data_IF_943589130375
#
_entry.id   IF_943589130375
#
_cell.length_a   1.000
_cell.length_b   1.000
_cell.length_c   1.000
_cell.angle_alpha   90.00
_cell.angle_beta   90.00
_cell.angle_gamma   90.00
#
_symmetry.space_group_name_H-M   'P 1'
#
loop_
_entity.id
_entity.type
_entity.pdbx_description
1 polymer ?
#
# COMPACT_ATOMS: atom_id res chain seq x y z
N UNK A 1 -26.89 -25.31 39.62
CA UNK A 1 -26.96 -26.51 39.16
C UNK A 1 -27.80 -27.11 37.91
N UNK A 2 -27.63 -26.56 36.40
CA UNK A 2 -28.84 -27.09 35.43
C UNK A 2 -27.02 -27.36 34.41
N UNK A 3 -27.14 -28.65 33.90
CA UNK A 3 -26.08 -28.77 33.02
C UNK A 3 -26.89 -28.91 31.65
N UNK A 4 -26.49 -28.40 30.71
CA UNK A 4 -27.63 -28.37 29.43
C UNK A 4 -26.30 -29.43 28.80
N UNK A 5 -26.81 -30.47 28.10
CA UNK A 5 -26.44 -31.93 27.24
C UNK A 5 -25.63 -30.77 25.86
N UNK A 6 -24.20 -31.42 25.39
CA UNK A 6 -23.78 -31.02 24.65
C UNK A 6 -24.32 -32.04 23.21
N UNK A 7 -24.93 -32.14 22.27
CA UNK A 7 -24.76 -33.13 20.99
C UNK A 7 -23.82 -32.76 20.70
N UNK A 8 -23.24 -34.34 20.35
CA UNK A 8 -21.94 -34.66 19.18
C UNK A 8 -22.48 -34.75 17.95
N UNK A 9 -21.62 -34.28 16.73
CA UNK A 9 -22.04 -34.18 15.98
C UNK A 9 -22.30 -35.90 14.63
N UNK A 10 -22.90 -36.03 13.89
CA UNK A 10 -22.91 -37.55 13.03
C UNK A 10 -22.37 -37.22 11.77
N UNK A 11 -21.68 -38.37 11.48
CA UNK A 11 -21.17 -38.79 10.44
C UNK A 11 -21.60 -39.13 9.34
N UNK A 12 -21.41 -38.28 8.11
CA UNK A 12 -22.24 -38.49 6.42
C UNK A 12 -21.59 -40.20 5.94
N UNK A 13 -22.90 -40.31 5.35
CA UNK A 13 -23.04 -41.88 4.68
C UNK A 13 -22.67 -41.51 3.38
N UNK A 14 -22.15 -42.89 2.82
CA UNK A 14 -21.39 -43.08 1.81
C UNK A 14 -22.53 -42.98 0.50
N UNK A 15 -22.60 -42.20 -0.85
CA UNK A 15 -23.45 -42.70 -2.06
C UNK A 15 -22.44 -43.19 -2.94
N UNK A 16 -22.76 -44.29 -3.31
CA UNK A 16 -22.33 -45.33 -4.36
C UNK A 16 -22.72 -44.66 -5.53
N UNK A 17 -21.69 -44.60 -6.75
CA UNK A 17 -21.94 -44.15 -8.25
C UNK A 17 -22.12 -45.85 -9.09
N UNK A 18 -23.16 -45.53 -9.95
CA UNK A 18 -23.52 -46.52 -10.67
C UNK A 18 -22.68 -45.98 -12.38
N UNK A 19 -21.99 -46.80 -12.45
CA UNK A 19 -21.52 -47.07 -14.06
C UNK A 19 -22.44 -47.42 -14.86
N UNK A 20 -21.75 -47.40 -16.61
CA UNK A 20 -22.63 -47.90 -17.21
C UNK A 20 -23.81 -46.95 -17.73
N UNK A 21 -23.81 -46.14 -19.28
CA UNK A 21 -23.34 -47.82 -20.55
C UNK A 21 -23.50 -46.64 -21.94
N UNK A 22 -22.30 -46.71 -22.58
CA UNK A 22 -22.42 -46.13 -23.89
C UNK A 22 -22.90 -46.87 -24.95
N UNK A 23 -24.01 -46.47 -25.85
CA UNK A 23 -25.01 -46.97 -26.81
C UNK A 23 -24.43 -45.78 -28.13
N UNK A 24 -23.97 -46.43 -29.38
CA UNK A 24 -23.75 -45.50 -30.27
C UNK A 24 -25.17 -46.11 -31.14
N UNK A 25 -25.47 -45.14 -31.77
CA UNK A 25 -26.32 -45.02 -33.28
C UNK A 25 -25.98 -43.91 -33.79
N UNK A 26 -25.62 -44.57 -35.04
CA UNK A 26 -25.34 -43.23 -36.53
C UNK A 26 -26.83 -42.94 -37.08
N UNK A 27 -26.45 -41.67 -37.34
CA UNK A 27 -27.63 -40.92 -38.41
C UNK A 27 -27.57 -39.44 -38.73
N UNK A 28 -26.91 -40.02 -40.72
CA UNK A 28 -26.78 -38.82 -41.05
C UNK A 28 -27.87 -38.13 -41.55
N UNK A 29 -27.34 -36.57 -41.55
CA UNK A 29 -28.45 -35.66 -42.74
C UNK A 29 -27.70 -34.86 -42.59
N UNK A 30 -26.99 -34.03 -43.94
CA UNK A 30 -26.44 -33.64 -44.37
C UNK A 30 -27.53 -32.23 -44.50
N UNK A 31 -26.64 -30.99 -43.86
CA UNK A 31 -27.31 -29.30 -44.45
C UNK A 31 -26.13 -28.15 -43.80
N UNK A 32 -25.72 -27.76 -45.06
CA UNK A 32 -24.32 -27.04 -44.75
C UNK A 32 -24.95 -25.53 -44.50
N UNK A 33 -23.89 -24.53 -43.97
CA UNK A 33 -24.11 -23.42 -43.84
C UNK A 33 -22.58 -22.88 -43.93
N UNK A 34 -22.38 -21.83 -45.05
CA UNK A 34 -21.02 -21.19 -45.12
C UNK A 34 -20.97 -20.71 -44.07
N UNK A 35 -19.70 -20.69 -43.42
CA UNK A 35 -19.44 -20.21 -41.88
C UNK A 35 -18.80 -18.88 -42.13
N UNK A 36 -19.34 -17.63 -42.50
CA UNK A 36 -18.47 -16.44 -42.49
C UNK A 36 -17.72 -16.68 -41.36
N UNK A 37 -16.14 -16.56 -41.81
CA UNK A 37 -15.13 -16.24 -41.02
C UNK A 37 -15.32 -14.42 -40.02
N UNK A 38 -16.14 -14.18 -39.43
CA UNK A 38 -16.15 -13.05 -38.76
C UNK A 38 -14.49 -12.95 -37.98
N UNK A 39 -13.47 -12.67 -38.35
CA UNK A 39 -12.77 -12.31 -37.33
C UNK A 39 -12.98 -11.20 -36.98
N UNK A 40 -13.57 -11.29 -35.97
CA UNK A 40 -13.60 -10.64 -34.73
C UNK A 40 -12.08 -10.10 -34.04
N UNK A 41 -11.37 -8.70 -34.77
CA UNK A 41 -10.51 -8.73 -33.52
C UNK A 41 -10.88 -8.42 -32.69
N UNK A 42 -10.15 -9.33 -31.58
CA UNK A 42 -9.91 -9.76 -29.87
C UNK A 42 -9.58 -7.63 -30.06
N UNK A 43 -10.63 -7.24 -29.16
CA UNK A 43 -10.38 -6.68 -28.42
C UNK A 43 -9.52 -6.72 -27.33
N UNK A 44 -8.03 -6.62 -27.57
CA UNK A 44 -7.31 -6.60 -26.61
C UNK A 44 -7.51 -5.24 -25.44
N UNK A 45 -8.35 -5.87 -24.35
CA UNK A 45 -8.18 -5.09 -23.46
C UNK A 45 -7.28 -4.73 -22.81
N UNK A 46 -6.39 -3.49 -23.04
CA UNK A 46 -5.11 -3.06 -23.11
C UNK A 46 -5.27 -3.07 -20.83
N UNK A 47 -4.65 -4.31 -20.94
CA UNK A 47 -4.63 -4.46 -19.12
C UNK A 47 -3.63 -3.17 -19.11
N UNK A 48 -4.31 -2.73 -17.77
CA UNK A 48 -3.15 -2.02 -17.30
C UNK A 48 -2.01 -2.26 -17.41
N UNK A 49 -0.96 -1.91 -17.46
CA UNK A 49 0.63 -2.60 -17.13
C UNK A 49 1.27 -2.98 -15.90
N UNK A 50 1.75 -3.71 -15.83
CA UNK A 50 2.56 -3.49 -14.44
C UNK A 50 3.87 -3.00 -14.09
N UNK A 51 3.28 -2.00 -13.33
CA UNK A 51 5.17 -1.53 -12.89
C UNK A 51 5.77 -1.94 -12.31
N UNK A 52 7.09 -2.47 -12.24
CA UNK A 52 7.97 -3.22 -11.78
C UNK A 52 8.88 -2.30 -11.21
N UNK A 53 9.34 -3.00 -9.73
CA UNK A 53 10.70 -2.78 -9.33
C UNK A 53 11.58 -2.90 -9.74
N UNK A 54 12.79 -1.77 -8.85
CA UNK A 54 13.82 -1.79 -10.31
C UNK A 54 14.89 -3.29 -9.44
N UNK A 55 15.14 -4.06 -10.18
CA UNK A 55 16.25 -5.10 -9.76
C UNK A 55 17.24 -5.41 -8.72
N UNK A 56 18.19 -3.87 -8.92
CA UNK A 56 19.31 -3.79 -8.62
C UNK A 56 19.27 -2.11 -7.78
N UNK A 57 18.70 -1.66 -6.86
CA UNK A 57 18.26 -0.72 -6.41
C UNK A 57 19.95 0.04 -5.84
N UNK A 58 19.96 1.03 -5.78
CA UNK A 58 21.11 1.78 -5.14
C UNK A 58 21.19 2.84 -4.49
N UNK A 59 20.35 3.49 -4.38
CA UNK A 59 20.10 4.65 -3.37
C UNK A 59 19.45 4.37 -2.25
N UNK A 60 20.54 3.89 -1.29
CA UNK A 60 20.06 3.11 0.16
C UNK A 60 19.78 4.39 1.36
N UNK A 61 18.44 4.19 2.13
CA UNK A 61 18.79 5.11 3.21
C UNK A 61 17.60 4.43 4.23
N UNK A 62 18.59 5.08 5.02
CA UNK A 62 18.20 4.32 6.79
C UNK A 62 17.10 4.97 7.43
N UNK A 63 15.81 4.44 7.23
CA UNK A 63 14.61 5.27 8.38
C UNK A 63 14.85 4.99 9.29
N UNK A 64 15.10 5.64 10.48
CA UNK A 64 15.03 5.67 12.33
C UNK A 64 13.30 6.38 12.25
N UNK A 65 12.72 5.40 13.39
CA UNK A 65 11.70 6.39 14.41
C UNK A 65 11.64 6.20 15.48
N UNK A 66 11.95 7.46 16.32
CA UNK A 66 11.73 7.01 17.46
C UNK A 66 10.23 7.59 18.32
N UNK A 67 9.65 7.23 19.25
CA UNK A 67 8.37 7.44 19.97
C UNK A 67 8.48 7.69 21.19
N UNK A 68 8.35 9.24 21.24
CA UNK A 68 8.49 9.41 22.93
C UNK A 68 7.24 10.20 23.40
N UNK A 69 7.04 10.17 24.80
CA UNK A 69 6.13 10.13 25.78
C UNK A 69 4.50 9.64 25.18
N UNK A 70 4.68 9.00 24.22
CA UNK A 70 3.27 8.13 23.34
C UNK A 70 2.48 7.83 24.71
N UNK A 71 0.76 7.93 25.04
CA UNK A 71 0.24 7.31 26.12
C UNK A 71 0.14 5.93 25.95
N UNK A 72 0.45 5.28 25.53
CA UNK A 72 0.50 3.74 24.79
C UNK A 72 1.29 3.16 24.03
N UNK A 73 1.32 1.89 24.29
CA UNK A 73 2.22 1.39 22.76
C UNK A 73 1.40 1.73 21.46
N UNK A 74 2.31 1.50 20.59
CA UNK A 74 1.72 1.02 19.37
C UNK A 74 2.14 -0.09 19.05
N UNK A 75 1.07 -1.04 18.89
CA UNK A 75 0.68 -2.87 18.19
C UNK A 75 0.97 -2.89 16.67
N UNK A 76 0.74 -1.52 15.81
CA UNK A 76 0.60 -1.63 14.23
C UNK A 76 1.33 -0.81 13.73
N UNK A 77 2.66 -1.15 13.74
CA UNK A 77 3.28 -0.04 12.70
C UNK A 77 3.74 -0.06 11.13
N UNK A 78 3.60 0.48 10.34
CA UNK A 78 3.87 0.33 9.33
C UNK A 78 4.41 1.36 8.67
N UNK A 79 5.80 1.34 7.72
CA UNK A 79 6.01 2.13 7.35
C UNK A 79 6.10 2.20 5.66
N UNK A 80 5.92 3.41 4.46
CA UNK A 80 5.59 3.11 3.19
C UNK A 80 6.67 3.94 2.78
N UNK A 81 7.77 3.75 1.90
CA UNK A 81 7.44 4.40 0.71
C UNK A 81 7.06 4.94 -0.58
N UNK A 82 6.70 6.27 -0.67
CA UNK A 82 5.87 5.92 -1.72
C UNK A 82 6.63 6.65 -3.25
N UNK A 83 6.13 6.06 -4.24
CA UNK A 83 7.06 6.99 -5.81
C UNK A 83 5.63 7.05 -6.53
N UNK A 84 5.89 8.32 -7.44
CA UNK A 84 4.73 8.54 -8.32
C UNK A 84 6.08 8.51 -9.74
N UNK A 85 4.94 8.49 -10.59
CA UNK A 85 5.75 8.45 -11.91
C UNK A 85 5.72 10.50 -12.78
N UNK A 86 6.81 10.91 -12.56
CA UNK A 86 7.01 12.36 -12.86
C UNK A 86 6.36 13.33 -14.04
N UNK A 87 6.52 12.02 -15.25
CA UNK A 87 6.72 12.83 -16.48
C UNK A 87 5.44 12.07 -17.08
N UNK A 88 4.42 12.84 -17.36
CA UNK A 88 2.97 12.43 -17.87
C UNK A 88 3.09 12.00 -19.47
N UNK A 89 3.96 12.70 -20.32
CA UNK A 89 3.90 12.28 -21.34
C UNK A 89 4.30 10.91 -21.81
N UNK A 90 4.44 10.13 -21.22
CA UNK A 90 4.53 8.61 -20.73
C UNK A 90 3.47 7.76 -20.93
N UNK A 91 2.12 8.52 -20.69
CA UNK A 91 0.93 7.45 -20.11
C UNK A 91 0.14 8.31 -21.54
N UNK A 92 -0.92 7.23 -21.69
CA UNK A 92 -2.33 7.28 -22.50
C UNK A 92 -2.50 8.89 -22.39
N UNK A 93 -2.30 9.73 -23.64
CA UNK A 93 -3.24 10.79 -23.79
C UNK A 93 -4.82 10.89 -23.54
N UNK A 94 -5.45 11.98 -23.52
CA UNK A 94 -6.78 11.64 -23.17
C UNK A 94 -7.38 11.14 -24.11
N UNK A 95 -7.15 11.73 -25.56
CA UNK A 95 -8.03 10.39 -26.74
C UNK A 95 -7.53 9.41 -26.88
N UNK A 96 -6.78 8.79 -26.55
CA UNK A 96 -6.55 7.32 -26.50
C UNK A 96 -7.01 7.03 -25.05
N UNK A 97 -7.68 7.76 -24.26
CA UNK A 97 -8.34 6.77 -22.57
C UNK A 97 -9.92 7.12 -23.03
N UNK A 98 -10.58 6.20 -22.38
CA UNK A 98 -12.22 5.96 -21.93
C UNK A 98 -12.63 7.28 -21.63
N UNK A 99 -13.65 7.93 -22.08
CA UNK A 99 -14.35 9.28 -21.50
C UNK A 99 -13.52 10.30 -21.53
N UNK A 100 -12.32 10.54 -22.54
CA UNK A 100 -10.97 11.95 -22.87
C UNK A 100 -10.50 12.66 -22.04
N UNK A 101 -10.59 11.63 -20.41
CA UNK A 101 -9.91 11.90 -19.38
C UNK A 101 -8.12 11.65 -19.22
N UNK A 102 -7.46 12.77 -18.59
CA UNK A 102 -6.36 12.81 -18.68
C UNK A 102 -5.84 11.51 -17.71
N UNK A 103 -5.05 10.76 -18.04
CA UNK A 103 -4.39 9.53 -17.45
C UNK A 103 -3.94 10.29 -15.77
N UNK A 104 -4.43 9.26 -14.89
CA UNK A 104 -3.86 9.36 -13.13
C UNK A 104 -2.41 9.12 -13.46
N UNK A 105 -1.78 10.10 -12.50
CA UNK A 105 -0.20 9.64 -12.39
C UNK A 105 -0.17 8.58 -11.35
N UNK A 106 0.53 7.51 -12.00
CA UNK A 106 1.03 6.08 -11.17
C UNK A 106 1.22 6.67 -10.04
N UNK A 107 0.80 5.48 -8.77
CA UNK A 107 1.39 6.13 -7.45
C UNK A 107 1.67 4.43 -7.00
N UNK A 108 2.56 4.17 -6.24
CA UNK A 108 3.22 2.69 -5.74
C UNK A 108 3.64 3.01 -4.57
N UNK A 109 3.12 2.36 -3.77
CA UNK A 109 3.45 2.64 -2.21
C UNK A 109 4.39 1.26 -1.95
N UNK A 110 5.46 1.11 -1.16
CA UNK A 110 6.59 0.08 -0.96
C UNK A 110 6.89 0.12 0.17
N UNK A 111 6.44 -1.32 0.96
CA UNK A 111 6.54 -0.95 2.21
C UNK A 111 8.05 -1.08 2.84
N UNK A 112 8.44 -0.55 3.86
CA UNK A 112 9.41 -0.45 4.34
C UNK A 112 9.68 -1.56 5.76
N UNK A 113 10.34 -2.77 5.87
CA UNK A 113 10.35 -3.50 6.68
C UNK A 113 11.06 -3.23 8.18
N UNK A 114 9.97 -2.76 9.24
CA UNK A 114 10.88 -2.36 10.65
C UNK A 114 11.75 -3.25 11.46
N UNK A 115 12.11 -3.13 11.91
CA UNK A 115 12.83 -4.21 13.28
C UNK A 115 13.20 -3.04 13.98
N UNK A 116 13.29 -3.59 15.09
CA UNK A 116 14.07 -3.18 16.69
C UNK A 116 15.11 -2.54 16.45
N UNK A 117 16.03 -1.89 16.86
CA UNK A 117 17.73 -1.87 17.16
C UNK A 117 17.75 -1.64 18.79
N UNK A 118 19.00 -2.26 18.92
CA UNK A 118 19.40 -2.01 20.55
C UNK A 118 19.03 -1.23 21.58
N UNK A 119 18.95 0.24 21.28
CA UNK A 119 18.21 1.44 22.12
C UNK A 119 16.60 1.38 21.76
N UNK A 120 15.72 0.42 20.93
CA UNK A 120 14.77 0.16 20.82
C UNK A 120 13.63 1.11 19.93
N UNK A 121 14.81 1.62 19.41
CA UNK A 121 14.27 2.91 18.18
C UNK A 121 13.76 1.76 17.06
N UNK A 122 12.44 1.72 16.11
CA UNK A 122 12.21 1.38 15.19
C UNK A 122 13.44 1.86 13.87
N UNK A 123 13.83 0.63 12.64
CA UNK A 123 14.89 0.97 11.59
C UNK A 123 14.33 0.67 10.46
N UNK A 124 14.25 0.95 9.93
CA UNK A 124 14.60 0.32 8.10
C UNK A 124 14.91 0.80 7.22
N UNK A 125 15.54 -0.21 5.82
CA UNK A 125 15.97 0.36 4.73
C UNK A 125 15.04 0.69 3.75
N UNK A 126 15.02 2.02 2.84
CA UNK A 126 14.34 2.02 1.59
C UNK A 126 15.18 2.22 0.87
N UNK A 127 15.02 2.59 -0.58
CA UNK A 127 15.72 2.87 -1.73
C UNK A 127 14.97 3.73 -2.57
N UNK A 128 15.67 5.17 -2.75
CA UNK A 128 15.08 6.17 -3.55
C UNK A 128 14.67 5.70 -4.99
N UNK A 129 15.26 5.26 -5.59
CA UNK A 129 15.45 4.39 -6.96
C UNK A 129 14.70 2.86 -6.97
N UNK A 130 14.00 2.35 -6.08
CA UNK A 130 13.30 1.28 -5.62
C UNK A 130 12.22 0.77 -7.15
N UNK A 131 11.95 1.81 -7.96
CA UNK A 131 10.96 1.79 -9.01
C UNK A 131 11.88 1.54 -10.16
N UNK A 132 11.44 0.58 -11.10
CA UNK A 132 12.29 0.63 -12.37
C UNK A 132 11.88 1.17 -13.17
N UNK A 133 12.56 2.56 -13.87
CA UNK A 133 11.95 3.21 -14.91
C UNK A 133 11.98 2.34 -16.39
N UNK A 134 10.80 2.34 -17.14
CA UNK A 134 10.65 1.71 -18.26
C UNK A 134 9.44 2.61 -19.08
N UNK A 135 9.26 1.44 -20.27
CA UNK A 135 8.54 2.48 -20.75
C UNK A 135 7.25 1.64 -20.98
N UNK A 136 6.69 1.31 -19.60
CA UNK A 136 5.09 1.08 -19.32
C UNK A 136 3.85 0.85 -20.76
N UNK A 137 4.01 1.81 -21.28
CA UNK A 137 2.80 2.04 -22.42
C UNK A 137 3.51 2.33 -23.79
N UNK A 138 4.39 2.11 -24.32
CA UNK A 138 5.30 2.14 -25.63
C UNK A 138 5.24 3.85 -26.09
N UNK A 139 5.32 4.71 -25.19
CA UNK A 139 5.09 5.69 -25.64
C UNK A 139 6.26 6.88 -24.81
N UNK A 140 7.74 6.02 -24.36
CA UNK A 140 9.17 6.30 -24.23
C UNK A 140 8.88 6.34 -22.39
N UNK A 141 10.03 6.53 -22.22
CA UNK A 141 9.85 5.81 -20.48
C UNK A 141 9.64 6.64 -19.66
N UNK A 142 8.81 5.99 -18.67
CA UNK A 142 8.29 6.60 -17.26
C UNK A 142 9.28 6.60 -16.37
N UNK A 143 9.43 7.98 -15.35
CA UNK A 143 10.22 8.27 -14.77
C UNK A 143 9.12 8.13 -13.42
N UNK A 144 10.07 7.09 -12.43
CA UNK A 144 9.59 7.37 -11.38
C UNK A 144 10.79 7.94 -9.90
N UNK A 145 9.80 8.86 -9.24
CA UNK A 145 10.89 9.48 -8.16
C UNK A 145 9.93 9.02 -6.72
N UNK A 146 10.64 8.68 -6.12
CA UNK A 146 10.29 9.36 -4.56
C UNK A 146 9.84 9.83 -4.28
N UNK A 147 8.86 10.51 -3.37
CA UNK A 147 7.60 11.59 -2.78
C UNK A 147 7.65 11.51 -1.66
N UNK A 148 8.28 10.59 -1.11
CA UNK A 148 8.14 10.93 0.58
C UNK A 148 8.04 9.28 0.84
N UNK A 149 8.50 9.37 2.50
CA UNK A 149 8.12 8.43 3.76
C UNK A 149 6.92 8.43 4.28
N UNK A 150 6.15 7.64 4.42
CA UNK A 150 5.00 7.71 5.67
C UNK A 150 4.92 6.79 6.78
N UNK A 151 4.61 6.68 7.59
CA UNK A 151 4.62 5.71 8.69
C UNK A 151 3.36 5.27 8.96
N UNK A 152 2.46 4.73 9.81
CA UNK A 152 1.04 4.64 10.14
C UNK A 152 1.37 3.81 10.87
N UNK A 153 0.75 4.62 12.28
CA UNK A 153 0.61 4.02 13.51
C UNK A 153 -0.76 3.68 14.20
N UNK A 154 -1.05 2.41 14.68
CA UNK A 154 -2.19 2.52 15.51
C UNK A 154 -1.89 1.78 16.93
N UNK A 155 -2.64 2.31 18.05
CA UNK A 155 -2.74 1.61 18.94
C UNK A 155 -2.76 0.25 19.48
N UNK A 156 -3.40 -0.38 18.61
CA UNK A 156 -3.86 -1.77 18.52
C UNK A 156 -3.99 -2.07 17.00
N UNK A 157 -3.99 -1.86 16.35
CA UNK A 157 -4.37 -2.09 14.64
C UNK A 157 -6.03 -2.01 14.33
N UNK A 158 -6.83 -2.45 15.31
CA UNK A 158 -8.53 -2.44 15.11
C UNK A 158 -8.68 -1.08 14.30
N UNK A 159 -9.74 -1.78 14.12
CA UNK A 159 -10.84 -0.30 12.83
C UNK A 159 -11.38 0.62 13.99
N UNK A 160 -11.41 1.71 13.32
CA UNK A 160 -11.49 2.83 13.94
C UNK A 160 -11.08 3.85 14.93
N UNK A 161 -9.88 3.23 14.99
CA UNK A 161 -8.68 3.43 15.40
C UNK A 161 -7.99 5.14 15.08
N UNK A 162 -7.48 5.72 15.59
CA UNK A 162 -6.77 6.92 15.22
C UNK A 162 -5.50 6.76 14.01
N UNK A 163 -5.29 6.73 13.26
CA UNK A 163 -3.69 6.78 12.19
C UNK A 163 -2.94 7.93 12.61
N UNK A 164 -1.93 7.20 13.53
CA UNK A 164 -1.05 8.52 13.21
C UNK A 164 -0.19 8.53 12.03
N UNK A 165 0.05 9.75 11.39
CA UNK A 165 0.99 9.83 10.32
C UNK A 165 2.11 10.63 9.64
N UNK A 166 2.98 10.04 10.57
CA UNK A 166 4.13 11.30 10.27
C UNK A 166 4.76 11.24 9.05
N UNK A 167 5.74 12.06 8.39
CA UNK A 167 5.63 11.66 6.62
C UNK A 167 7.33 12.09 6.82
N UNK A 168 7.85 12.42 6.10
CA UNK A 168 9.55 12.86 5.47
C UNK A 168 8.50 12.87 3.76
N UNK A 169 9.13 14.54 3.14
CA UNK A 169 8.23 14.76 2.04
C UNK A 169 9.57 15.11 1.39
N UNK A 170 9.62 14.57 -0.13
CA UNK A 170 10.90 14.75 -0.82
C UNK A 170 10.55 16.35 -1.68
N UNK A 171 9.31 17.04 -1.33
CA UNK A 171 9.12 17.91 -1.86
C UNK A 171 9.30 19.36 -1.04
N UNK A 172 9.65 18.89 0.35
CA UNK A 172 10.01 19.84 1.50
C UNK A 172 11.51 19.80 2.15
N UNK A 173 12.04 18.62 2.23
CA UNK A 173 13.30 18.56 2.32
C UNK A 173 14.21 17.57 1.16
N UNK A 174 15.69 17.35 1.39
CA UNK A 174 16.17 16.25 0.95
C UNK A 174 15.98 15.00 1.43
N UNK A 175 16.25 13.61 0.98
CA UNK A 175 16.30 12.46 1.49
C UNK A 175 17.00 12.42 2.81
N UNK A 176 17.84 13.04 3.01
CA UNK A 176 18.29 13.55 4.37
C UNK A 176 17.60 14.30 4.86
N UNK A 177 16.89 13.62 6.08
CA UNK A 177 16.34 14.91 7.19
C UNK A 177 16.23 14.64 8.47
N UNK A 178 16.19 14.64 9.42
CA UNK A 178 15.65 14.62 10.92
C UNK A 178 14.11 15.02 11.00
N UNK A 179 12.96 15.19 11.03
CA UNK A 179 11.62 15.48 11.83
C UNK A 179 11.42 15.47 13.14
N UNK A 180 10.65 15.94 13.57
CA UNK A 180 10.34 15.94 14.87
C UNK A 180 8.58 15.81 15.05
N UNK A 181 7.24 15.07 14.71
CA UNK A 181 6.09 15.30 14.88
C UNK A 181 5.24 15.30 16.01
N UNK A 182 4.59 16.29 16.33
CA UNK A 182 4.26 16.04 17.70
C UNK A 182 2.48 16.12 17.56
N UNK A 183 2.25 15.61 18.88
CA UNK A 183 0.82 15.06 18.81
C UNK A 183 0.07 14.92 19.99
N UNK A 184 -1.15 15.30 20.06
CA UNK A 184 -2.24 15.42 21.01
C UNK A 184 -2.20 13.89 21.68
N UNK A 185 -2.02 14.21 22.83
CA UNK A 185 -2.41 12.68 23.71
C UNK A 185 -3.80 12.47 23.76
N UNK A 186 -5.03 13.40 23.51
CA UNK A 186 -6.17 13.13 23.72
C UNK A 186 -6.38 12.31 22.28
N UNK A 187 -5.96 12.35 21.33
CA UNK A 187 -6.49 11.45 20.15
C UNK A 187 -5.98 10.42 19.89
N UNK A 188 -5.09 9.57 20.89
CA UNK A 188 -4.81 8.00 21.55
C UNK A 188 -5.87 7.47 22.20
N UNK A 189 -6.44 6.12 22.16
CA UNK A 189 -6.07 5.57 21.02
C UNK A 189 -6.95 5.76 19.63
N UNK A 190 -7.94 6.75 19.87
CA UNK A 190 -9.33 6.95 19.00
C UNK A 190 -10.13 8.19 19.43
N UNK A 191 -10.15 8.82 18.13
CA UNK A 191 -10.69 10.35 18.11
C UNK A 191 -12.23 10.14 17.00
N UNK A 192 -12.47 11.26 17.33
CA UNK A 192 -14.42 11.80 16.18
C UNK A 192 -13.83 12.40 15.28
N UNK A 193 -13.97 11.95 13.71
CA UNK A 193 -14.60 10.73 13.20
C UNK A 193 -13.50 9.26 13.89
N UNK A 194 -14.10 8.24 13.65
CA UNK A 194 -13.47 7.01 13.89
C UNK A 194 -12.31 6.93 12.56
N UNK A 195 -11.15 6.37 12.58
CA UNK A 195 -9.83 6.21 11.39
C UNK A 195 -9.85 7.37 11.37
N UNK A 196 -9.80 8.68 11.87
CA UNK A 196 -8.92 9.76 11.72
C UNK A 196 -7.59 9.96 11.56
N UNK A 197 -7.20 10.43 10.42
CA UNK A 197 -5.84 10.23 10.24
C UNK A 197 -4.94 12.04 10.64
N UNK A 198 -4.28 11.55 11.95
CA UNK A 198 -3.34 12.67 12.10
C UNK A 198 -2.14 12.72 11.75
N UNK A 199 -1.84 13.89 11.19
CA UNK A 199 -0.09 14.20 10.37
C UNK A 199 0.52 14.87 11.11
N UNK A 200 0.19 15.06 12.51
CA UNK A 200 0.57 15.64 13.54
C UNK A 200 1.32 17.30 13.20
N UNK A 201 1.79 17.80 13.79
CA UNK A 201 2.59 19.16 13.45
C UNK A 201 3.98 18.81 13.50
N UNK A 202 4.52 19.01 12.93
CA UNK A 202 6.18 18.94 12.01
C UNK A 202 7.25 20.20 12.95
N UNK A 203 7.60 19.74 13.67
CA UNK A 203 8.74 20.85 14.38
C UNK A 203 7.73 21.39 15.69
N UNK A 204 8.95 22.25 16.80
CA UNK A 204 7.99 22.23 17.95
C UNK A 204 7.31 23.82 17.86
N UNK A 205 8.36 24.43 16.34
CA UNK A 205 7.98 25.94 16.91
C UNK A 205 7.08 26.30 15.79
N UNK A 206 6.06 24.94 15.15
CA UNK A 206 4.64 24.93 14.91
C UNK A 206 3.55 24.71 15.35
N UNK A 207 3.82 23.93 16.91
CA UNK A 207 2.77 23.98 18.03
C UNK A 207 2.43 25.06 18.50
N UNK A 208 0.93 25.18 18.73
CA UNK A 208 0.73 26.39 19.42
C UNK A 208 1.44 26.58 20.73
N UNK A 209 1.89 27.46 21.02
CA UNK A 209 2.33 28.14 22.28
C UNK A 209 1.33 28.16 23.87
N UNK A 210 0.09 27.68 23.37
CA UNK A 210 -0.71 27.46 24.62
C UNK A 210 -0.69 26.06 24.77
N UNK A 211 -0.11 25.03 23.89
CA UNK A 211 -0.37 23.71 23.97
C UNK A 211 0.94 23.26 25.36
N UNK A 212 1.04 22.79 26.32
CA UNK A 212 1.80 22.30 27.62
C UNK A 212 2.54 21.02 26.90
N UNK A 213 3.73 20.72 26.56
CA UNK A 213 4.60 19.45 26.85
C UNK A 213 4.04 18.53 26.99
N UNK A 214 3.73 18.44 28.12
CA UNK A 214 2.63 16.95 28.91
C UNK A 214 1.24 16.21 27.97
N UNK A 215 0.71 17.57 27.12
CA UNK A 215 0.02 17.14 26.24
C UNK A 215 -0.10 16.82 24.90
N UNK A 216 1.20 16.41 25.26
CA UNK A 216 2.35 16.07 23.51
C UNK A 216 2.56 14.55 23.81
N UNK A 217 2.68 14.29 22.47
CA UNK A 217 3.39 12.58 22.64
C UNK A 217 4.35 13.34 21.43
N UNK A 218 5.32 12.82 21.40
CA UNK A 218 6.44 13.63 19.64
C UNK A 218 6.60 11.86 18.98
N UNK A 219 6.77 12.00 18.03
CA UNK A 219 6.92 10.61 16.93
C UNK A 219 8.47 11.96 15.74
N UNK A 220 9.67 11.16 16.24
CA UNK A 220 10.75 11.53 15.30
C UNK A 220 10.89 10.44 14.39
N UNK A 221 10.94 11.31 13.00
CA UNK A 221 11.59 10.43 11.81
C UNK A 221 12.71 10.88 11.39
N UNK A 222 13.68 9.95 11.19
CA UNK A 222 15.16 10.63 10.28
C UNK A 222 15.54 9.58 9.44
N UNK A 223 15.94 10.34 8.24
CA UNK A 223 16.11 9.28 7.25
C UNK A 223 17.59 9.87 6.34
N UNK A 224 18.77 9.17 6.24
CA UNK A 224 20.12 9.15 6.31
C UNK A 224 20.37 8.27 4.90
N UNK A 225 21.51 8.89 4.28
CA UNK A 225 22.07 7.88 3.20
C UNK A 225 22.96 6.70 4.07
N UNK A 226 22.68 5.34 3.28
CA UNK A 226 23.18 3.87 3.67
C UNK A 226 24.25 4.27 2.83
N UNK A 227 26.00 4.50 3.77
CA UNK A 227 27.23 4.54 2.87
C UNK A 227 28.04 3.12 3.01
N UNK A 228 28.67 2.87 2.11
CA UNK A 228 29.57 1.80 2.32
C UNK A 228 30.24 1.82 2.97
#
# INVERSE_FOLDING_TARGET
MTRIPRQSPSAPTPRTRPALRALATAGAVALAPLSLLACSPTMTTSASPEYRQNPAPQQAYRLTMRIDDAPGPFGSIVALAQFDVQNRECLPPPDSNPGGRQSPVPTMDLEIPLARDADGAWVGTFHTDAMLDEDYHGRGTCVWQWMGTRVHLRATGADGETIFLPSLSAHEASPEQTVDFYFLKEGYPQTSPANYSDLGIAGRERVPADLADEALFSIQLRSEAVRP
#
